data_IF_953247386392
#
_entry.id   IF_953247386392
#
_cell.length_a   1.000
_cell.length_b   1.000
_cell.length_c   1.000
_cell.angle_alpha   90.00
_cell.angle_beta   90.00
_cell.angle_gamma   90.00
#
_symmetry.space_group_name_H-M   'P 1'
#
loop_
_entity.id
_entity.type
_entity.pdbx_description
1 polymer ?
#
# COMPACT_ATOMS: atom_id res chain seq x y z
N UNK A 1 -14.13 -10.20 -3.97
CA UNK A 1 -13.87 -8.93 -4.01
C UNK A 1 -12.22 -9.03 -3.19
N UNK A 2 -11.06 -9.04 -3.67
CA UNK A 2 -9.73 -8.76 -3.06
C UNK A 2 -9.04 -7.77 -2.87
N UNK A 3 -8.16 -7.83 -2.06
CA UNK A 3 -7.55 -6.59 -2.12
C UNK A 3 -7.10 -5.64 -2.98
N UNK A 4 -6.92 -5.85 -4.43
CA UNK A 4 -6.60 -5.52 -5.42
C UNK A 4 -7.68 -4.20 -6.01
N UNK A 5 -8.75 -5.06 -6.01
CA UNK A 5 -10.07 -4.68 -6.47
C UNK A 5 -10.35 -3.42 -5.55
N UNK A 6 -10.06 -3.72 -4.54
CA UNK A 6 -10.22 -2.46 -2.76
C UNK A 6 -10.12 -1.63 -3.51
N UNK A 7 -8.36 -1.66 -3.67
CA UNK A 7 -7.13 -0.61 -3.90
C UNK A 7 -7.59 0.17 -5.24
N UNK A 8 -8.00 -0.22 -6.62
CA UNK A 8 -8.54 0.14 -7.56
C UNK A 8 -9.96 1.34 -7.10
N UNK A 9 -10.75 0.31 -6.78
CA UNK A 9 -11.63 1.34 -6.22
C UNK A 9 -11.54 2.23 -5.32
N UNK A 10 -10.81 2.36 -4.58
CA UNK A 10 -10.54 3.20 -3.16
C UNK A 10 -9.39 4.64 -4.42
N UNK A 11 -8.86 4.10 -5.24
CA UNK A 11 -8.16 5.14 -6.11
C UNK A 11 -9.48 6.00 -7.05
N UNK A 12 -10.54 5.24 -7.57
CA UNK A 12 -11.46 5.62 -8.44
C UNK A 12 -11.96 6.74 -7.45
N UNK A 13 -12.58 6.65 -6.43
CA UNK A 13 -13.32 7.26 -5.40
C UNK A 13 -12.87 8.74 -5.44
N UNK A 14 -13.18 9.71 -5.81
CA UNK A 14 -12.62 11.40 -5.29
C UNK A 14 -12.22 11.57 -3.84
N UNK A 15 -13.14 10.88 -3.44
CA UNK A 15 -13.27 11.15 -1.68
C UNK A 15 -12.19 10.50 -0.92
N UNK A 16 -11.66 9.18 -1.72
CA UNK A 16 -10.76 8.44 -0.79
C UNK A 16 -9.15 7.89 -2.20
N UNK A 17 -9.22 8.62 -2.71
CA UNK A 17 -8.33 8.49 -3.63
C UNK A 17 -6.33 9.10 -3.32
N UNK A 18 -6.77 9.78 -2.40
CA UNK A 18 -5.49 10.39 -2.06
C UNK A 18 -4.87 9.46 -0.63
N UNK A 19 -5.71 9.06 0.24
CA UNK A 19 -5.32 8.31 0.95
C UNK A 19 -4.65 7.11 1.14
N UNK A 20 -3.20 7.21 1.63
CA UNK A 20 -2.51 6.19 1.40
C UNK A 20 -2.57 4.89 2.19
N UNK A 21 -2.42 3.66 0.85
CA UNK A 21 -2.91 2.48 1.22
C UNK A 21 -1.65 1.32 1.39
N UNK A 22 -1.67 1.05 2.71
CA UNK A 22 -0.26 -0.29 2.48
C UNK A 22 -1.03 -1.39 2.24
N UNK A 23 -0.69 -2.34 0.93
CA UNK A 23 -1.31 -3.77 0.88
C UNK A 23 0.03 -4.31 2.13
N UNK A 24 -0.59 -5.69 2.09
CA UNK A 24 -0.02 -7.01 3.11
C UNK A 24 -0.68 -8.14 2.19
N UNK A 25 0.15 -8.75 2.04
CA UNK A 25 -0.01 -9.95 1.69
C UNK A 25 0.51 -11.21 1.92
N UNK A 26 -0.12 -12.61 2.03
CA UNK A 26 1.09 -13.58 2.30
C UNK A 26 1.71 -14.06 0.91
N UNK A 27 1.73 -14.23 -0.12
CA UNK A 27 1.75 -14.08 -1.26
C UNK A 27 2.95 -12.83 -1.85
N UNK A 28 4.41 -13.16 -1.46
CA UNK A 28 4.84 -12.28 -1.73
C UNK A 28 6.15 -12.37 -3.43
N UNK A 29 4.98 -12.58 -4.28
CA UNK A 29 5.52 -12.83 -5.80
C UNK A 29 5.69 -11.64 -6.17
N UNK A 30 6.40 -11.58 -7.08
CA UNK A 30 7.04 -10.21 -8.06
C UNK A 30 6.19 -9.14 -8.46
N UNK A 31 5.33 -10.02 -9.46
CA UNK A 31 4.38 -9.50 -10.08
C UNK A 31 2.91 -8.71 -9.35
N UNK A 32 2.49 -9.19 -8.31
CA UNK A 32 1.67 -9.39 -7.49
C UNK A 32 2.04 -7.64 -6.84
N UNK A 33 3.29 -7.56 -6.39
CA UNK A 33 4.20 -5.97 -5.51
C UNK A 33 4.00 -4.99 -7.20
N UNK A 34 4.16 -5.10 -8.32
CA UNK A 34 4.23 -3.94 -9.16
C UNK A 34 3.14 -3.98 -9.52
N UNK A 35 2.38 -5.10 -9.56
CA UNK A 35 0.39 -4.81 -10.01
C UNK A 35 0.03 -4.05 -9.12
N UNK A 36 0.25 -3.96 -7.60
CA UNK A 36 0.01 -2.94 -6.52
C UNK A 36 0.32 -2.14 -6.96
N UNK A 37 1.87 -2.02 -7.16
CA UNK A 37 2.65 -0.39 -7.10
C UNK A 37 1.65 0.15 -8.23
N UNK A 38 1.68 -0.21 -9.43
CA UNK A 38 0.53 0.60 -10.55
C UNK A 38 -0.42 0.43 -10.39
N UNK A 39 -1.29 0.03 -9.66
CA UNK A 39 -2.44 0.54 -8.90
C UNK A 39 -2.69 1.46 -7.71
N UNK A 40 -1.51 1.88 -7.51
CA UNK A 40 -1.18 3.06 -6.37
C UNK A 40 -1.22 3.20 -5.04
N UNK A 41 -0.88 1.50 -4.93
CA UNK A 41 -0.79 1.06 -3.46
C UNK A 41 0.91 1.89 -3.07
N UNK A 42 0.69 2.57 -1.78
CA UNK A 42 1.88 3.56 -1.45
C UNK A 42 3.23 2.82 -0.72
N UNK A 43 2.94 1.35 -0.60
CA UNK A 43 3.48 0.28 0.02
C UNK A 43 2.91 -0.81 0.18
N UNK A 44 3.76 -1.86 0.27
CA UNK A 44 3.69 -3.40 0.03
C UNK A 44 4.68 -4.07 1.26
N UNK A 45 3.70 -4.90 2.18
CA UNK A 45 4.38 -5.76 2.74
C UNK A 45 4.08 -7.35 2.78
N UNK A 46 5.26 -7.88 2.70
CA UNK A 46 4.81 -9.71 2.76
C UNK A 46 4.80 -10.42 3.98
N UNK A 47 3.91 -11.47 4.47
CA UNK A 47 4.02 -11.91 6.04
C UNK A 47 4.71 -13.79 5.54
N UNK A 48 5.47 -13.62 6.53
CA UNK A 48 5.32 -12.98 7.83
C UNK A 48 6.27 -11.71 8.21
N UNK A 49 5.98 -10.86 8.82
CA UNK A 49 6.35 -10.03 9.11
C UNK A 49 6.70 -9.18 10.59
N UNK A 50 7.59 -8.52 11.30
CA UNK A 50 8.09 -8.25 12.43
C UNK A 50 7.16 -6.64 12.81
N UNK A 51 6.93 -6.32 14.01
CA UNK A 51 6.69 -5.14 14.39
C UNK A 51 7.38 -3.94 13.64
N UNK A 52 8.93 -4.07 13.97
CA UNK A 52 10.06 -3.33 13.26
C UNK A 52 9.63 -3.34 11.72
N UNK A 53 9.50 -3.91 10.80
CA UNK A 53 9.04 -3.77 9.39
C UNK A 53 8.11 -3.29 9.13
N UNK A 54 6.54 -3.18 10.18
CA UNK A 54 5.49 -2.41 10.28
C UNK A 54 6.04 -1.20 9.88
N UNK A 55 6.39 -0.78 11.55
CA UNK A 55 7.04 0.45 11.98
C UNK A 55 7.78 1.58 10.62
N UNK A 56 8.77 0.40 10.45
CA UNK A 56 9.39 1.37 8.97
C UNK A 56 8.84 1.83 7.65
N UNK A 57 7.62 0.65 7.51
CA UNK A 57 6.81 1.07 6.46
C UNK A 57 6.06 2.25 6.66
N UNK A 58 5.66 2.04 7.52
CA UNK A 58 4.23 2.99 8.29
C UNK A 58 5.24 4.84 8.30
N UNK A 59 6.35 4.86 8.83
CA UNK A 59 7.43 5.90 9.03
C UNK A 59 7.20 6.84 7.80
N UNK A 60 7.56 5.76 6.61
CA UNK A 60 8.12 6.44 5.42
C UNK A 60 6.82 6.64 4.79
N UNK A 61 5.61 5.48 4.93
CA UNK A 61 4.11 6.38 4.37
C UNK A 61 4.03 8.06 4.99
N UNK A 62 4.59 8.13 5.96
CA UNK A 62 4.12 9.54 7.02
C UNK A 62 4.44 10.10 6.45
N UNK A 63 5.58 10.17 6.09
CA UNK A 63 6.90 11.28 6.13
C UNK A 63 6.92 11.74 4.16
N UNK A 64 6.51 10.78 3.57
CA UNK A 64 5.87 10.75 1.85
C UNK A 64 5.12 11.88 2.13
N UNK A 65 4.10 11.64 2.78
CA UNK A 65 2.45 12.49 2.96
C UNK A 65 3.22 14.00 3.28
N UNK A 66 4.35 14.42 4.71
CA UNK A 66 4.63 15.58 5.39
C UNK A 66 5.15 16.60 3.74
N UNK A 67 6.25 16.04 3.42
CA UNK A 67 6.62 16.50 2.14
C UNK A 67 6.01 16.95 0.86
N UNK A 68 4.51 16.59 1.08
CA UNK A 68 3.72 17.19 0.17
C UNK A 68 2.43 17.95 0.37
N UNK A 69 2.59 18.09 1.95
CA UNK A 69 1.56 19.04 2.24
C UNK A 69 2.47 20.53 2.63
#
# INVERSE_FOLDING_TARGET
MDGLAMLQNVRADDALKDIPVLMITAEAKKENIIVAAQAGASRYIAKPFTAATLDEKLNKILQNMAVHA
#
